data_IF_260933811581
#
_entry.id   IF_260933811581
#
_cell.length_a   1.000
_cell.length_b   1.000
_cell.length_c   1.000
_cell.angle_alpha   90.00
_cell.angle_beta   90.00
_cell.angle_gamma   90.00
#
_symmetry.space_group_name_H-M   'P 1'
#
loop_
_entity.id
_entity.type
_entity.pdbx_description
1 polymer ?
#
# COMPACT_ATOMS: atom_id res chain seq x y z
N UNK A 1 6.07 3.13 -0.70
CA UNK A 1 5.12 2.27 0.50
C UNK A 1 5.04 2.52 1.80
N UNK A 2 5.91 3.03 2.45
CA UNK A 2 5.89 3.23 3.80
C UNK A 2 4.82 4.83 3.90
N UNK A 3 4.79 5.54 3.17
CA UNK A 3 3.57 6.17 3.51
C UNK A 3 2.25 5.97 3.63
N UNK A 4 2.15 4.98 3.04
CA UNK A 4 1.14 3.82 3.22
C UNK A 4 0.73 3.54 4.66
N UNK A 5 2.00 2.48 4.89
CA UNK A 5 2.16 2.54 6.09
C UNK A 5 2.01 2.89 7.50
N UNK A 6 2.60 4.32 7.49
CA UNK A 6 2.42 5.04 8.49
C UNK A 6 1.00 5.41 8.63
N UNK A 7 0.60 5.89 7.43
CA UNK A 7 -1.06 6.58 7.52
C UNK A 7 -2.37 5.57 8.13
N UNK A 8 -2.19 4.11 7.82
CA UNK A 8 -3.11 3.08 8.42
C UNK A 8 -2.10 2.58 9.46
N UNK A 9 -1.10 2.24 9.79
CA UNK A 9 -0.16 1.80 11.46
C UNK A 9 -0.13 2.41 12.21
N UNK A 10 0.43 3.45 11.96
CA UNK A 10 1.30 4.63 12.55
C UNK A 10 0.54 6.00 13.00
N UNK A 11 -0.70 6.36 12.67
CA UNK A 11 -1.76 7.08 12.39
C UNK A 11 -0.84 8.60 11.92
N UNK A 12 -1.22 8.84 10.61
CA UNK A 12 -0.47 10.35 9.61
C UNK A 12 -1.64 11.13 10.58
N UNK A 13 -0.84 12.21 11.69
CA UNK A 13 -1.45 13.22 12.01
C UNK A 13 -2.26 14.25 11.33
N UNK A 14 -1.68 14.23 9.74
CA UNK A 14 -2.04 15.40 8.61
C UNK A 14 -3.34 14.50 7.96
N UNK A 15 -3.49 13.22 8.20
CA UNK A 15 -4.02 12.62 7.32
C UNK A 15 -5.14 12.36 8.83
N UNK A 16 -6.30 13.01 9.12
CA UNK A 16 -6.88 12.55 10.32
C UNK A 16 -8.50 12.33 9.89
N UNK A 17 -9.30 11.27 10.66
CA UNK A 17 -11.10 11.42 10.67
C UNK A 17 -11.53 12.94 9.91
N UNK A 18 -12.41 12.78 8.89
CA UNK A 18 -12.85 13.78 8.13
C UNK A 18 -13.46 14.86 9.15
N UNK A 19 -14.02 15.16 10.41
CA UNK A 19 -14.77 15.53 11.41
C UNK A 19 -13.68 16.24 11.99
N UNK A 20 -12.63 16.75 12.14
CA UNK A 20 -11.91 17.37 12.99
C UNK A 20 -11.71 18.67 12.44
N UNK A 21 -11.58 19.69 12.93
CA UNK A 21 -10.94 21.10 12.56
C UNK A 21 -9.45 20.64 12.46
N UNK A 22 -8.81 20.75 11.24
CA UNK A 22 -7.40 20.88 11.12
C UNK A 22 -6.85 22.25 12.15
N UNK A 23 -6.33 22.20 12.93
CA UNK A 23 -5.60 22.90 14.02
C UNK A 23 -4.40 23.66 12.77
N UNK A 24 -4.55 24.70 12.49
CA UNK A 24 -3.63 25.06 11.70
C UNK A 24 -2.52 25.56 11.87
N UNK A 25 -1.75 24.85 13.28
CA UNK A 25 -0.60 24.44 13.73
C UNK A 25 -0.24 23.22 13.92
N UNK A 26 -0.28 22.26 13.16
CA UNK A 26 0.33 20.99 12.98
C UNK A 26 2.05 20.93 12.02
N UNK A 27 2.67 20.41 12.54
CA UNK A 27 4.05 20.21 11.78
C UNK A 27 3.51 19.27 10.44
N UNK A 28 4.32 19.45 9.67
CA UNK A 28 4.14 18.43 8.25
C UNK A 28 4.58 17.16 8.86
N UNK A 29 3.79 16.20 8.23
CA UNK A 29 4.05 14.87 8.31
C UNK A 29 6.00 14.67 7.36
N UNK A 30 6.89 14.32 7.79
CA UNK A 30 8.08 13.38 7.98
C UNK A 30 7.80 12.48 6.29
N UNK A 31 6.74 12.05 6.33
CA UNK A 31 6.37 11.02 5.21
C UNK A 31 5.92 12.33 3.89
N UNK A 32 6.80 12.71 3.28
CA UNK A 32 6.75 13.84 1.74
C UNK A 32 5.71 13.05 1.02
N UNK A 33 5.26 11.74 1.06
CA UNK A 33 4.40 11.06 0.27
C UNK A 33 3.03 11.03 0.47
N UNK A 34 2.99 11.42 2.17
CA UNK A 34 1.57 11.46 2.38
C UNK A 34 0.91 12.44 2.07
N UNK A 35 1.04 13.70 1.81
CA UNK A 35 0.14 14.53 1.40
C UNK A 35 -0.22 14.58 0.08
N UNK A 36 0.83 13.53 -0.72
CA UNK A 36 -0.04 13.12 -2.57
C UNK A 36 -1.17 11.77 -2.29
N UNK A 37 -0.83 11.38 -0.65
CA UNK A 37 -2.30 9.59 -0.48
C UNK A 37 -3.27 10.37 0.02
N UNK A 38 -3.42 11.71 0.50
CA UNK A 38 -4.42 12.09 1.50
C UNK A 38 -5.41 12.07 0.61
N UNK A 39 -5.65 12.60 -0.45
CA UNK A 39 -7.08 13.16 -1.50
C UNK A 39 -7.23 11.61 -1.55
N UNK A 40 -6.58 10.30 -2.01
CA UNK A 40 -6.98 9.32 -2.18
C UNK A 40 -7.43 8.48 -0.83
N UNK A 41 -7.26 8.30 0.23
CA UNK A 41 -7.35 8.27 1.76
C UNK A 41 -8.80 8.77 1.85
N UNK A 42 -8.81 9.94 1.97
CA UNK A 42 -9.98 10.53 1.98
C UNK A 42 -11.17 9.85 0.81
N UNK A 43 -11.10 10.49 -0.19
CA UNK A 43 -11.97 9.57 -1.59
C UNK A 43 -12.60 8.35 -0.84
N UNK A 44 -11.37 7.59 -0.83
CA UNK A 44 -12.03 6.03 -1.01
C UNK A 44 -12.72 5.49 0.46
N UNK A 45 -12.38 6.62 1.51
CA UNK A 45 -12.79 6.31 3.23
C UNK A 45 -14.71 6.38 2.31
N UNK A 46 -15.01 7.77 1.57
CA UNK A 46 -16.37 8.06 1.90
C UNK A 46 -16.97 7.71 0.26
N UNK A 47 -16.23 7.34 -0.69
CA UNK A 47 -17.11 7.25 -2.23
C UNK A 47 -17.35 5.86 -1.96
N UNK A 48 -19.02 6.34 -2.63
CA UNK A 48 -20.17 5.24 -2.85
C UNK A 48 -19.76 3.77 -3.91
N UNK A 49 -18.65 4.38 -4.62
CA UNK A 49 -18.76 3.86 -5.87
C UNK A 49 -17.34 3.09 -5.58
N UNK A 50 -16.80 2.42 -4.34
CA UNK A 50 -16.07 1.95 -3.49
C UNK A 50 -15.80 0.42 -4.15
N UNK A 51 -16.26 -0.29 -5.32
CA UNK A 51 -16.35 -1.58 -6.27
C UNK A 51 -14.88 -1.91 -7.18
N UNK A 52 -14.66 -3.10 -7.37
CA UNK A 52 -13.77 -3.17 -8.10
C UNK A 52 -14.06 -2.78 -9.49
N UNK A 53 -13.55 -1.99 -10.28
CA UNK A 53 -14.08 -1.04 -11.63
C UNK A 53 -15.08 0.05 -11.07
N UNK A 54 -14.89 0.44 -9.99
CA UNK A 54 -15.76 2.21 -10.22
C UNK A 54 -14.63 2.92 -10.41
N UNK A 55 -14.89 4.32 -9.27
CA UNK A 55 -14.71 5.36 -9.84
C UNK A 55 -12.86 5.34 -10.13
N UNK A 56 -12.23 6.10 -10.90
CA UNK A 56 -10.69 6.20 -10.99
C UNK A 56 -10.28 6.28 -9.97
N UNK A 57 -10.24 7.04 -8.98
CA UNK A 57 -9.64 7.49 -7.67
C UNK A 57 -9.65 6.33 -6.46
N UNK A 58 -11.14 5.53 -6.96
CA UNK A 58 -10.74 4.33 -5.86
C UNK A 58 -10.31 3.36 -7.14
N UNK A 59 -10.03 3.22 -8.11
CA UNK A 59 -9.34 1.84 -8.58
C UNK A 59 -7.45 2.59 -8.62
N UNK A 60 -7.11 4.17 -8.56
CA UNK A 60 -5.98 3.78 -8.04
C UNK A 60 -5.45 3.35 -7.17
N UNK A 61 -6.69 3.52 -5.64
CA UNK A 61 -6.32 3.30 -3.62
C UNK A 61 -6.12 1.58 -4.19
N UNK A 62 -7.32 0.82 -5.11
CA UNK A 62 -7.26 -0.51 -5.12
C UNK A 62 -5.66 -1.51 -5.63
N UNK A 63 -5.39 -0.53 -6.35
CA UNK A 63 -3.85 -0.56 -7.37
C UNK A 63 -2.83 -0.58 -5.72
N UNK A 64 -3.42 0.33 -5.49
CA UNK A 64 -1.89 0.56 -4.10
C UNK A 64 -2.15 -0.45 -3.26
N UNK A 65 -3.41 -0.92 -2.92
CA UNK A 65 -3.87 -1.99 -1.63
C UNK A 65 -3.11 -2.95 -1.94
N UNK A 66 -3.53 -3.21 -3.67
CA UNK A 66 -2.89 -4.54 -3.99
C UNK A 66 -1.61 -4.77 -3.88
N UNK A 67 -0.67 -4.00 -4.84
CA UNK A 67 0.60 -3.70 -4.61
C UNK A 67 1.34 -4.07 -2.74
N UNK A 68 0.41 -3.54 -2.05
CA UNK A 68 1.11 -3.28 -0.64
C UNK A 68 0.71 -4.73 -0.12
N UNK A 69 -0.01 -5.65 -0.36
CA UNK A 69 -0.47 -6.82 -0.10
C UNK A 69 0.79 -7.73 -0.45
N UNK A 70 1.28 -7.47 -1.80
CA UNK A 70 2.28 -8.81 -2.21
C UNK A 70 3.59 -7.82 -2.16
N UNK A 71 3.57 -7.04 -1.59
CA UNK A 71 5.23 -6.81 -1.07
C UNK A 71 4.61 -7.00 0.69
N UNK A 72 4.00 -6.80 1.48
CA UNK A 72 3.89 -7.32 2.80
C UNK A 72 4.16 -8.27 3.17
N UNK A 73 5.35 -9.29 3.77
CA UNK A 73 5.72 -9.86 4.53
C UNK A 73 4.43 -10.72 5.87
N UNK A 74 4.06 -9.82 6.47
CA UNK A 74 3.18 -10.05 7.40
C UNK A 74 2.02 -9.50 7.65
N UNK A 75 0.58 -10.37 6.65
CA UNK A 75 -0.49 -10.10 7.09
C UNK A 75 -1.79 -10.25 8.01
N UNK A 76 -1.22 -10.75 8.87
CA UNK A 76 -1.78 -11.11 10.35
C UNK A 76 -1.56 -9.64 10.98
N UNK A 77 -0.69 -8.95 11.14
CA UNK A 77 -0.52 -8.16 12.12
C UNK A 77 -0.44 -6.31 11.47
N UNK A 78 -0.45 -6.60 9.73
CA UNK A 78 -0.94 -5.39 9.01
C UNK A 78 -2.27 -4.82 9.14
N UNK A 79 -1.64 -3.65 9.28
CA UNK A 79 -3.44 -2.81 9.90
C UNK A 79 -3.94 -1.98 8.11
N UNK A 80 -3.36 -1.89 7.38
CA UNK A 80 -3.74 -1.59 5.90
C UNK A 80 -4.78 -2.36 5.16
N UNK A 81 -5.69 -1.45 4.79
CA UNK A 81 -6.71 -2.28 4.21
C UNK A 81 -6.80 -3.10 3.42
N UNK A 82 -7.54 -4.23 3.08
CA UNK A 82 -7.55 -5.40 2.27
C UNK A 82 -6.07 -5.77 2.17
N UNK A 83 -5.31 -5.41 2.67
CA UNK A 83 -4.04 -6.88 2.37
C UNK A 83 -4.40 -7.65 2.88
N UNK A 84 -4.83 -8.34 4.20
CA UNK A 84 -5.27 -9.48 4.25
C UNK A 84 -6.29 -10.20 2.71
N UNK A 85 -7.08 -9.38 2.70
CA UNK A 85 -8.02 -10.14 1.45
C UNK A 85 -7.31 -10.12 0.39
N UNK A 86 -6.45 -9.44 -0.62
CA UNK A 86 -5.66 -9.39 -1.39
C UNK A 86 -4.18 -10.88 -1.11
N UNK A 87 -3.90 -10.56 -0.10
CA UNK A 87 -3.36 -12.23 0.29
C UNK A 87 -3.97 -13.35 -0.01
N UNK A 88 -4.85 -13.29 0.54
CA UNK A 88 -5.70 -14.35 0.17
C UNK A 88 -5.99 -14.67 -1.04
N UNK A 89 -6.37 -13.91 -1.59
CA UNK A 89 -6.48 -13.62 -3.19
C UNK A 89 -4.99 -14.86 -4.05
N UNK A 90 -4.15 -14.10 -3.94
CA UNK A 90 -3.13 -13.90 -4.07
C UNK A 90 -2.72 -15.50 -4.15
N UNK A 91 -2.80 -15.89 -3.12
CA UNK A 91 -2.68 -17.53 -2.41
C UNK A 91 -3.38 -18.95 -3.54
N UNK A 92 -4.37 -18.14 -3.72
CA UNK A 92 -5.47 -18.98 -4.95
C UNK A 92 -5.04 -18.54 -6.34
N UNK A 93 -3.93 -17.75 -6.97
CA UNK A 93 -3.84 -17.62 -8.06
C UNK A 93 -3.19 -18.53 -8.87
N UNK A 94 -3.80 -19.12 -10.05
CA UNK A 94 -2.73 -19.88 -11.06
C UNK A 94 -1.21 -20.28 -10.90
N UNK A 95 -0.61 -20.65 -10.96
CA UNK A 95 0.82 -20.82 -11.02
C UNK A 95 1.65 -19.80 -12.17
N UNK A 96 0.68 -19.41 -13.43
CA UNK A 96 1.46 -18.97 -14.14
C UNK A 96 1.27 -16.99 -13.70
N UNK A 97 0.02 -16.77 -13.01
CA UNK A 97 0.06 -15.55 -12.22
C UNK A 97 1.35 -15.22 -11.55
N UNK A 98 1.40 -16.25 -10.39
CA UNK A 98 2.53 -16.32 -9.77
C UNK A 98 3.97 -15.97 -10.00
N UNK A 99 4.50 -16.63 -11.64
CA UNK A 99 5.33 -16.75 -12.50
C UNK A 99 5.48 -15.29 -12.63
N UNK A 100 4.74 -14.61 -13.34
CA UNK A 100 4.23 -13.27 -13.64
C UNK A 100 4.51 -12.32 -12.92
N UNK A 101 4.01 -12.81 -11.31
CA UNK A 101 4.40 -11.63 -10.52
C UNK A 101 5.88 -11.76 -9.79
N UNK A 102 6.04 -13.03 -9.70
CA UNK A 102 7.88 -12.87 -9.41
C UNK A 102 8.59 -11.81 -10.28
N UNK A 103 8.50 -12.22 -11.49
CA UNK A 103 9.49 -11.21 -12.17
C UNK A 103 8.81 -9.94 -12.24
N UNK A 104 7.34 -9.66 -12.54
CA UNK A 104 7.45 -8.36 -12.14
C UNK A 104 8.10 -7.64 -10.94
N UNK A 105 8.05 -8.34 -9.81
CA UNK A 105 8.22 -7.49 -8.30
C UNK A 105 9.99 -7.83 -8.56
N UNK A 106 10.57 -9.05 -9.49
CA UNK A 106 11.98 -8.72 -9.63
C UNK A 106 12.53 -6.96 -10.20
N UNK A 107 11.36 -7.15 -11.34
CA UNK A 107 12.24 -6.00 -11.89
C UNK A 107 11.76 -4.72 -10.73
N UNK A 108 10.77 -4.67 -10.19
CA UNK A 108 10.31 -3.41 -9.40
C UNK A 108 11.39 -3.11 -8.25
N UNK A 109 12.04 -4.77 -7.96
CA UNK A 109 13.49 -4.55 -6.96
C UNK A 109 14.75 -3.90 -7.72
N UNK A 110 14.70 -4.41 -8.55
CA UNK A 110 16.03 -3.84 -9.42
C UNK A 110 16.25 -2.39 -10.11
N UNK A 111 14.63 -2.46 -10.37
CA UNK A 111 15.15 -0.42 -10.60
C UNK A 111 14.67 0.37 -9.81
N UNK A 112 15.00 -0.34 -8.28
CA UNK A 112 15.01 0.78 -7.04
C UNK A 112 16.17 0.98 -6.47
N UNK A 113 16.59 2.00 -7.59
CA UNK A 113 17.78 2.88 -6.74
C UNK A 113 16.24 4.09 -6.44
N UNK A 114 15.54 4.02 -5.84
CA UNK A 114 14.22 4.44 -5.31
C UNK A 114 14.67 5.06 -3.66
N UNK A 115 15.69 5.76 -3.03
CA UNK A 115 15.98 5.94 -1.96
C UNK A 115 14.85 5.74 -0.63
N UNK A 116 16.02 4.55 0.18
CA UNK A 116 15.47 4.23 1.31
C UNK A 116 14.49 2.98 1.22
N UNK A 117 15.45 2.32 1.85
CA UNK A 117 14.86 0.65 2.24
C UNK A 117 15.08 0.65 3.92
N UNK A 118 14.12 0.25 4.66
CA UNK A 118 13.22 -1.28 4.79
C UNK A 118 12.21 -1.74 4.51
N UNK A 119 11.60 -2.16 3.30
CA UNK A 119 10.62 -2.83 3.01
C UNK A 119 10.15 -3.53 2.00
N UNK A 120 11.76 -4.11 1.74
CA UNK A 120 11.51 -5.71 1.18
C UNK A 120 12.49 -6.88 2.55
N UNK A 121 11.13 -7.51 2.85
CA UNK A 121 12.23 -8.54 3.35
C UNK A 121 13.01 -9.28 2.91
N UNK A 122 14.00 -9.53 3.79
CA UNK A 122 15.26 -10.04 3.10
C UNK A 122 15.25 -11.53 2.58
N UNK A 123 14.21 -12.41 3.30
CA UNK A 123 13.10 -13.41 3.07
C UNK A 123 12.63 -13.69 1.24
N UNK A 124 12.17 -12.67 0.67
CA UNK A 124 11.76 -12.23 -0.69
C UNK A 124 12.57 -12.02 -1.40
N UNK A 125 14.22 -11.47 -1.04
CA UNK A 125 15.28 -12.17 -2.01
C UNK A 125 15.87 -13.51 -1.88
N UNK A 126 16.29 -14.46 -0.96
CA UNK A 126 16.10 -15.50 -0.66
C UNK A 126 15.39 -16.59 -1.77
N UNK A 127 14.21 -16.10 -1.72
CA UNK A 127 12.79 -17.21 -2.59
C UNK A 127 13.26 -16.89 -3.73
N UNK A 128 14.30 -15.43 -4.41
CA UNK A 128 14.08 -15.19 -5.70
C UNK A 128 15.50 -16.22 -6.30
N UNK A 129 16.50 -16.64 -5.68
CA UNK A 129 18.16 -17.35 -5.59
C UNK A 129 17.41 -18.78 -5.53
N UNK A 130 16.44 -19.24 -5.14
CA UNK A 130 16.13 -20.98 -5.55
C UNK A 130 15.08 -20.85 -6.62
#
# INVERSE_FOLDING_TARGET
MEALVHIYKDGCQTIGPSDKDFKENQAPCKYVACKGLELLVRHFAGCKLRVPGGCIHCKRMWQLLELHSRLCANSHTCRVPLCRNFKERIKKQSKKDEIRWKMLVKKILTTKRIAGAPFISSAMVSSLWQ
#
